data_IF_006440651393
#
_entry.id   IF_006440651393
#
_cell.length_a   1.000
_cell.length_b   1.000
_cell.length_c   1.000
_cell.angle_alpha   90.00
_cell.angle_beta   90.00
_cell.angle_gamma   90.00
#
_symmetry.space_group_name_H-M   'P 1'
#
loop_
_entity.id
_entity.type
_entity.pdbx_description
1 polymer ?
#
# COMPACT_ATOMS: atom_id res chain seq x y z
N UNK A 1 3.70 -17.94 -7.06
CA UNK A 1 3.22 -17.01 -8.44
C UNK A 1 3.02 -15.90 -7.88
N UNK A 2 3.61 -14.76 -9.13
CA UNK A 2 3.37 -13.36 -9.21
C UNK A 2 2.69 -12.74 -8.77
N UNK A 3 3.57 -12.16 -7.67
CA UNK A 3 2.92 -11.14 -6.63
C UNK A 3 3.92 -9.59 -7.44
N UNK A 4 3.00 -9.53 -9.05
CA UNK A 4 2.92 -8.56 -10.24
C UNK A 4 2.20 -7.58 -9.09
N UNK A 5 3.28 -6.76 -9.20
CA UNK A 5 3.19 -5.34 -8.10
C UNK A 5 1.66 -4.83 -8.23
N UNK A 6 0.67 -5.32 -7.68
CA UNK A 6 -0.38 -4.37 -7.50
C UNK A 6 -0.27 -3.17 -6.74
N UNK A 7 -0.37 -2.43 -8.00
CA UNK A 7 -0.27 -0.91 -8.07
C UNK A 7 -1.34 -0.57 -6.78
N UNK A 8 -0.72 -0.79 -5.66
CA UNK A 8 -1.62 0.00 -4.12
C UNK A 8 -1.36 1.18 -4.66
N UNK A 9 -3.34 2.02 -4.69
CA UNK A 9 -3.46 3.79 -4.89
C UNK A 9 -3.07 4.23 -3.46
N UNK A 10 -2.30 5.11 -3.91
CA UNK A 10 -1.92 6.34 -3.31
C UNK A 10 -2.70 6.62 -1.94
N UNK A 11 -4.25 6.46 -2.58
CA UNK A 11 -5.12 6.45 -1.25
C UNK A 11 -5.50 4.77 -0.52
N UNK A 12 -5.24 3.57 -1.07
CA UNK A 12 -6.11 3.01 -0.66
C UNK A 12 -5.03 2.59 0.94
N UNK A 13 -5.77 1.53 1.67
CA UNK A 13 -4.99 1.13 3.35
C UNK A 13 -3.64 0.16 3.06
N UNK A 14 -2.68 1.18 3.64
CA UNK A 14 -1.11 0.82 3.70
C UNK A 14 -1.31 -1.41 3.85
N UNK A 15 -1.01 -1.94 2.75
CA UNK A 15 -0.74 -3.44 3.24
C UNK A 15 0.40 -3.82 4.31
N UNK A 16 1.12 -3.19 5.00
CA UNK A 16 1.93 -3.33 6.14
C UNK A 16 0.96 -3.37 7.42
N UNK A 17 -0.61 -3.27 7.37
CA UNK A 17 -1.26 -3.21 8.43
C UNK A 17 -1.49 -2.54 9.88
N UNK A 18 -0.94 -1.44 8.98
CA UNK A 18 -0.56 0.12 9.85
C UNK A 18 -2.29 0.73 10.61
N UNK A 19 -3.20 0.37 9.47
CA UNK A 19 -4.42 1.00 9.26
C UNK A 19 -4.15 2.61 8.28
N UNK A 20 -2.81 2.75 7.73
CA UNK A 20 -2.97 4.43 7.80
C UNK A 20 -2.98 3.76 5.85
N UNK A 21 -3.35 5.38 4.96
CA UNK A 21 -2.77 5.36 3.75
C UNK A 21 -1.55 5.01 3.33
N UNK A 22 -1.38 3.94 2.13
CA UNK A 22 -0.32 3.68 1.44
C UNK A 22 0.73 5.56 1.42
N UNK A 23 0.08 6.32 0.71
CA UNK A 23 0.91 7.47 0.78
C UNK A 23 1.12 8.12 2.12
N UNK A 24 0.93 7.72 3.23
CA UNK A 24 1.14 8.08 4.59
C UNK A 24 1.97 7.14 5.45
N UNK A 25 2.32 6.14 4.72
CA UNK A 25 2.92 5.03 5.46
C UNK A 25 4.11 4.18 4.54
N UNK A 26 4.00 2.92 3.93
CA UNK A 26 5.01 2.77 2.87
C UNK A 26 5.23 3.26 1.53
N UNK A 27 4.32 4.37 1.37
CA UNK A 27 4.21 5.07 0.06
C UNK A 27 4.71 6.16 -0.02
N UNK A 28 5.22 6.72 1.50
CA UNK A 28 6.13 7.82 1.23
C UNK A 28 7.42 7.63 0.68
#
# INVERSE_FOLDING_TARGET
QVIKGAKVGRNDPCPCGSGKKYKKCCGA
#
